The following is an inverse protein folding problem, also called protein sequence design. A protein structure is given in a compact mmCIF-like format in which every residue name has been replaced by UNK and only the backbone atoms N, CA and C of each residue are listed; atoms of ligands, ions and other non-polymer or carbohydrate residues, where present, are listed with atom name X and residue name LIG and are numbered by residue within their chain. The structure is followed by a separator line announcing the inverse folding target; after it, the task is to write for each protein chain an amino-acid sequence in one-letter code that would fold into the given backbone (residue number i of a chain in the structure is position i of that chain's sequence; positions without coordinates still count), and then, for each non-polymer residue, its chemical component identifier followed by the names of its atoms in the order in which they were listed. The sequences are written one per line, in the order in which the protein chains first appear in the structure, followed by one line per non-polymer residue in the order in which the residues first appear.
data_IF_742102593576
#
_entry.id   IF_742102593576
#
_cell.length_a   1.000
_cell.length_b   1.000
_cell.length_c   1.000
_cell.angle_alpha   90.00
_cell.angle_beta   90.00
_cell.angle_gamma   90.00
#
_symmetry.space_group_name_H-M   'P 1'
#
loop_
_entity.id
_entity.type
_entity.pdbx_description
1 polymer ?
#
# COMPACT_ATOMS: atom_id res chain seq x y z
N UNK A 1 -18.04 3.64 1.83
CA UNK A 1 -18.80 3.65 0.83
C UNK A 1 -20.16 3.56 1.36
N UNK A 2 -21.10 4.67 1.66
CA UNK A 2 -22.23 4.50 2.30
C UNK A 2 -23.19 3.90 1.08
N UNK A 3 -23.95 3.84 1.07
CA UNK A 3 -25.20 3.55 0.30
C UNK A 3 -26.82 3.49 1.11
N UNK A 4 -27.51 4.31 0.26
CA UNK A 4 -28.85 3.86 0.86
C UNK A 4 -29.66 2.81 -0.08
N UNK A 5 -30.29 1.95 0.49
CA UNK A 5 -30.75 0.32 0.04
C UNK A 5 -32.64 0.27 0.16
N UNK A 6 -33.18 0.03 -0.56
CA UNK A 6 -34.81 -0.09 0.05
C UNK A 6 -35.13 -1.42 -0.10
N UNK A 7 -35.51 -2.38 0.75
CA UNK A 7 -36.39 -3.90 0.26
C UNK A 7 -37.47 -4.00 0.56
N UNK A 8 -38.31 -3.80 -0.31
CA UNK A 8 -40.20 -3.89 0.58
C UNK A 8 -40.63 -2.47 1.17
N UNK A 9 -40.82 -2.75 2.14
CA UNK A 9 -41.24 -1.93 3.18
C UNK A 9 -39.77 -1.28 4.32
N UNK A 10 -38.41 -2.17 4.05
CA UNK A 10 -37.15 -1.82 4.40
C UNK A 10 -36.69 -0.82 3.99
N UNK A 11 -36.23 0.08 5.14
CA UNK A 11 -35.04 1.13 4.69
C UNK A 11 -33.89 0.71 5.54
N UNK A 12 -32.98 0.83 4.75
CA UNK A 12 -31.66 0.54 5.37
C UNK A 12 -30.55 1.28 4.71
N UNK A 13 -29.50 1.64 5.25
CA UNK A 13 -28.56 1.74 5.04
C UNK A 13 -27.06 1.23 4.99
N UNK A 14 -26.36 0.62 4.40
CA UNK A 14 -24.94 0.14 3.80
C UNK A 14 -24.03 0.82 3.73
N UNK A 15 -23.01 0.45 4.44
CA UNK A 15 -21.38 1.22 4.60
C UNK A 15 -20.52 -0.11 4.72
N UNK A 16 -19.51 0.42 4.09
CA UNK A 16 -18.59 -0.51 3.82
C UNK A 16 -17.50 0.31 4.30
N UNK A 17 -16.91 0.04 5.07
CA UNK A 17 -15.12 0.35 5.62
C UNK A 17 -14.37 -0.57 5.43
N UNK A 18 -13.33 -0.21 4.96
CA UNK A 18 -11.69 -0.40 5.41
C UNK A 18 -10.59 -0.27 6.11
N UNK A 19 -10.05 -1.50 6.70
CA UNK A 19 -9.26 -1.10 8.08
C UNK A 19 -8.00 -1.69 7.96
N UNK A 20 -6.85 -0.98 7.93
CA UNK A 20 -5.62 -1.38 7.79
C UNK A 20 -5.05 -1.36 9.04
N UNK A 21 -4.61 -2.83 9.37
CA UNK A 21 -4.27 -2.83 10.82
C UNK A 21 -2.49 -3.33 10.89
N UNK A 22 -1.60 -3.84 12.03
CA UNK A 22 -0.47 -4.19 11.94
C UNK A 22 -0.48 -5.27 11.91
N UNK A 23 1.00 -5.81 12.32
CA UNK A 23 1.32 -7.37 11.78
C UNK A 23 1.73 -8.04 13.23
N UNK A 24 0.63 -7.27 14.21
CA UNK A 24 0.42 -7.89 15.50
C UNK A 24 -0.40 -8.82 15.86
N UNK A 25 0.31 -10.76 16.28
CA UNK A 25 -0.56 -11.20 16.73
C UNK A 25 -2.12 -11.44 16.04
N UNK A 26 -3.32 -11.37 16.67
CA UNK A 26 -4.65 -11.22 16.37
C UNK A 26 -4.82 -10.39 16.28
N UNK A 27 -4.22 -8.80 15.61
CA UNK A 27 -5.31 -7.85 15.46
C UNK A 27 -6.04 -7.97 15.09
N UNK A 28 -6.14 -8.13 13.34
CA UNK A 28 -7.29 -8.56 12.08
C UNK A 28 -8.40 -9.48 12.94
N UNK A 29 -8.30 -10.14 13.66
CA UNK A 29 -9.48 -11.14 14.56
C UNK A 29 -10.10 -9.78 15.78
N UNK A 30 -9.47 -9.09 16.05
CA UNK A 30 -9.47 -8.78 17.54
C UNK A 30 -10.40 -7.09 17.00
N UNK A 31 -9.74 -6.66 15.83
CA UNK A 31 -10.81 -5.66 15.64
C UNK A 31 -12.19 -5.83 14.47
N UNK A 32 -12.01 -7.12 13.98
CA UNK A 32 -13.15 -7.54 13.41
C UNK A 32 -14.13 -7.99 14.19
N UNK A 33 -13.55 -8.62 15.63
CA UNK A 33 -14.75 -9.09 17.29
C UNK A 33 -15.30 -7.32 17.54
N UNK A 34 -14.24 -6.70 17.65
CA UNK A 34 -15.17 -5.48 18.43
C UNK A 34 -15.66 -4.60 16.73
N UNK A 35 -15.64 -4.87 16.04
CA UNK A 35 -16.65 -3.75 15.04
C UNK A 35 -17.92 -4.23 15.17
N UNK A 36 -18.11 -5.90 15.05
CA UNK A 36 -19.07 -6.58 15.51
C UNK A 36 -19.99 -5.95 16.50
N UNK A 37 -19.16 -6.15 17.47
CA UNK A 37 -20.01 -5.84 19.06
C UNK A 37 -20.40 -4.75 18.89
N UNK A 38 -19.31 -3.68 18.56
CA UNK A 38 -19.86 -2.04 18.96
C UNK A 38 -20.87 -2.29 17.78
N UNK A 39 -21.33 -2.52 16.16
CA UNK A 39 -22.72 -2.41 15.49
C UNK A 39 -23.41 -3.10 15.99
N UNK A 40 -23.63 -4.44 16.77
CA UNK A 40 -24.63 -4.93 17.51
C UNK A 40 -24.99 -3.77 18.43
N UNK A 41 -24.36 -2.97 19.81
CA UNK A 41 -25.36 -2.31 20.00
C UNK A 41 -25.26 -0.74 19.74
N UNK A 42 -25.52 -0.45 18.54
CA UNK A 42 -26.25 0.64 17.65
C UNK A 42 -27.49 -0.50 17.14
N UNK A 43 -27.61 -1.55 17.17
CA UNK A 43 -28.53 -2.42 16.37
C UNK A 43 -28.31 -2.41 14.53
N UNK A 44 -27.18 -2.63 14.38
CA UNK A 44 -26.46 -2.57 12.97
C UNK A 44 -25.97 -4.02 13.19
N UNK A 45 -26.15 -4.55 11.64
CA UNK A 45 -25.54 -5.27 11.49
C UNK A 45 -23.87 -5.78 10.81
N UNK A 46 -23.23 -6.02 11.35
CA UNK A 46 -21.30 -6.17 10.81
C UNK A 46 -21.26 -7.63 10.19
N UNK A 47 -20.78 -7.99 9.05
CA UNK A 47 -20.11 -8.62 8.30
C UNK A 47 -18.74 -8.53 7.78
N UNK A 48 -17.77 -9.33 8.30
CA UNK A 48 -16.28 -9.34 7.86
C UNK A 48 -15.90 -10.10 6.42
N UNK A 49 -16.29 -9.10 5.37
CA UNK A 49 -16.16 -9.76 4.07
C UNK A 49 -14.75 -10.06 3.44
N UNK A 50 -13.82 -9.72 4.40
CA UNK A 50 -12.46 -10.08 4.05
C UNK A 50 -11.66 -9.90 4.76
N UNK A 51 -10.59 -10.58 5.34
CA UNK A 51 -9.39 -10.49 6.39
C UNK A 51 -8.25 -10.84 5.50
N UNK A 52 -7.58 -9.95 5.05
CA UNK A 52 -6.14 -10.64 5.07
C UNK A 52 -4.99 -9.98 5.60
N UNK A 53 -3.75 -10.87 6.18
CA UNK A 53 -2.99 -10.72 6.72
C UNK A 53 -1.74 -9.45 6.22
N UNK A 54 -1.57 -8.88 6.81
CA UNK A 54 -0.21 -7.88 6.79
C UNK A 54 0.74 -8.88 6.15
N UNK A 55 1.43 -8.42 5.19
CA UNK A 55 3.00 -8.58 4.92
C UNK A 55 4.08 -8.34 5.55
N UNK A 56 4.57 -8.89 5.75
CA UNK A 56 5.99 -8.48 6.84
C UNK A 56 7.29 -9.15 6.00
N UNK A 57 8.01 -8.52 5.45
CA UNK A 57 9.73 -8.82 5.71
C UNK A 57 10.74 -8.69 6.85
N UNK A 58 11.37 -9.24 7.22
CA UNK A 58 12.12 -8.77 8.38
C UNK A 58 13.06 -7.58 7.57
N UNK A 59 13.26 -6.40 8.21
CA UNK A 59 14.36 -5.45 7.79
C UNK A 59 15.79 -5.84 7.81
N UNK A 60 16.08 -6.71 8.47
CA UNK A 60 17.67 -7.48 9.20
C UNK A 60 17.69 -8.63 7.61
N UNK A 61 16.68 -9.55 7.19
CA UNK A 61 17.05 -10.38 6.58
C UNK A 61 17.85 -9.57 4.47
N UNK A 62 18.98 -11.06 4.97
CA UNK A 62 19.99 -10.64 3.69
C UNK A 62 19.09 -9.86 3.00
N UNK A 63 17.61 -10.43 2.40
CA UNK A 63 17.08 -10.58 1.24
C UNK A 63 17.38 -8.66 1.30
N UNK A 64 16.58 -7.95 2.27
CA UNK A 64 16.35 -6.69 2.40
C UNK A 64 17.75 -6.02 2.28
N UNK A 65 18.51 -6.53 3.01
CA UNK A 65 20.25 -5.76 3.58
C UNK A 65 20.52 -5.72 1.89
N UNK A 66 20.55 -6.66 0.95
CA UNK A 66 21.32 -6.90 -0.33
C UNK A 66 20.46 -5.58 -1.54
N UNK A 67 19.01 -5.69 -1.19
CA UNK A 67 18.26 -4.67 -1.97
C UNK A 67 18.78 -3.34 -1.45
N UNK A 68 19.31 -2.83 0.09
CA UNK A 68 19.20 -2.05 0.14
C UNK A 68 20.48 -1.51 0.29
N UNK A 69 21.68 -2.25 0.22
CA UNK A 69 23.20 -1.77 -0.02
C UNK A 69 23.30 -1.78 -1.98
N UNK A 70 22.28 -2.73 -2.98
CA UNK A 70 22.19 -2.15 -3.97
C UNK A 70 21.34 -0.51 -4.10
N UNK A 71 20.47 -0.49 -3.51
CA UNK A 71 20.14 1.06 -3.74
C UNK A 71 21.03 2.02 -3.45
N UNK A 72 21.81 2.07 -2.11
CA UNK A 72 22.55 2.96 -1.89
C UNK A 72 23.70 3.35 -2.42
N UNK A 73 24.12 2.15 -3.02
CA UNK A 73 25.77 2.48 -3.86
C UNK A 73 25.45 2.72 -5.61
N UNK A 74 23.82 3.03 -6.06
CA UNK A 74 23.47 3.95 -6.96
C UNK A 74 22.65 4.72 -6.94
N UNK A 75 21.83 5.20 -5.87
CA UNK A 75 21.24 6.24 -5.46
C UNK A 75 22.17 7.14 -4.77
N UNK A 76 23.47 7.37 -3.74
CA UNK A 76 23.81 7.99 -2.89
C UNK A 76 23.27 7.89 -1.45
N UNK A 77 21.84 7.82 -1.84
CA UNK A 77 20.83 8.26 -0.24
C UNK A 77 21.29 6.77 1.14
N UNK A 78 21.25 7.26 1.59
CA UNK A 78 21.24 6.69 2.94
C UNK A 78 19.37 6.75 3.57
N UNK A 79 18.85 5.53 2.71
CA UNK A 79 17.41 5.34 2.96
C UNK A 79 17.15 3.92 3.82
N UNK A 80 16.33 4.08 4.41
CA UNK A 80 15.64 2.87 5.42
C UNK A 80 14.72 2.26 5.07
N UNK A 81 14.47 0.74 4.78
CA UNK A 81 13.10 0.57 4.75
C UNK A 81 12.34 0.52 5.27
N UNK A 82 11.24 1.04 4.84
CA UNK A 82 9.53 1.56 5.42
C UNK A 82 8.47 0.44 4.98
N UNK A 83 7.31 0.94 5.91
CA UNK A 83 6.31 -0.15 5.65
C UNK A 83 5.17 0.89 5.53
N UNK A 84 3.95 0.07 4.33
CA UNK A 84 2.98 1.35 3.72
C UNK A 84 1.59 0.55 3.79
N UNK A 85 0.55 1.59 4.08
CA UNK A 85 -0.61 1.12 4.31
C UNK A 85 -1.45 0.47 2.54
N UNK A 86 -0.57 0.44 1.82
CA UNK A 86 -1.54 -0.07 0.63
C UNK A 86 -0.78 -1.79 0.36
N UNK A 87 -1.43 -2.39 -0.67
CA UNK A 87 -0.86 -3.73 -0.81
C UNK A 87 -0.23 -3.58 -2.11
N UNK A 88 0.86 -4.46 -2.16
CA UNK A 88 1.33 -4.90 -3.51
C UNK A 88 1.95 -6.00 -3.77
N UNK A 89 1.86 -6.58 -4.94
CA UNK A 89 2.44 -8.08 -5.41
C UNK A 89 2.81 -8.60 -4.65
N UNK A 90 4.40 -7.75 -3.66
CA UNK A 90 5.13 -8.74 -2.90
C UNK A 90 4.36 -9.77 -1.94
N UNK A 91 3.29 -9.34 -1.41
CA UNK A 91 2.20 -10.09 -0.35
C UNK A 91 1.87 -11.66 -0.97
N UNK A 92 2.03 -11.38 -2.56
CA UNK A 92 2.06 -12.95 -3.30
C UNK A 92 3.18 -13.99 -3.16
N UNK A 93 3.70 -13.30 -3.13
CA UNK A 93 5.14 -14.31 -3.63
C UNK A 93 6.12 -14.07 -2.08
N UNK A 94 6.33 -15.74 -1.66
CA UNK A 94 7.40 -15.97 -0.66
C UNK A 94 8.62 -15.06 -0.52
N UNK A 95 8.64 -14.47 0.56
CA UNK A 95 10.34 -14.18 0.65
C UNK A 95 10.64 -12.57 -0.39
N UNK A 96 9.04 -11.75 -0.96
CA UNK A 96 9.57 -10.66 -1.82
C UNK A 96 9.68 -9.39 -1.18
N UNK A 97 10.31 -8.27 -1.91
CA UNK A 97 10.18 -7.05 -1.48
C UNK A 97 9.74 -6.39 -2.69
N UNK A 98 9.26 -4.93 -2.26
CA UNK A 98 8.85 -4.00 -3.11
C UNK A 98 9.72 -3.32 -2.84
N UNK A 99 10.54 -2.44 -4.02
CA UNK A 99 11.05 -1.33 -4.43
C UNK A 99 11.54 -0.96 -5.74
N UNK A 100 12.08 0.56 -5.74
CA UNK A 100 12.47 0.98 -6.76
C UNK A 100 12.89 2.46 -7.05
N UNK A 101 12.47 3.23 -7.76
CA UNK A 101 12.33 4.83 -7.71
C UNK A 101 11.94 5.05 -6.50
N UNK A 102 12.71 6.50 -6.44
CA UNK A 102 12.29 7.45 -5.08
C UNK A 102 11.27 7.86 -4.77
N UNK A 103 10.63 7.90 -4.42
CA UNK A 103 9.48 8.78 -4.50
C UNK A 103 9.39 10.45 -3.91
N UNK A 104 10.31 10.63 -3.94
CA UNK A 104 10.73 11.92 -4.01
C UNK A 104 10.44 13.30 -5.18
N UNK A 105 9.03 13.25 -4.54
CA UNK A 105 8.40 14.25 -6.36
C UNK A 105 9.23 15.50 -6.64
N UNK A 106 10.25 14.68 -7.75
CA UNK A 106 11.16 15.93 -8.69
C UNK A 106 10.32 17.02 -9.52
N UNK A 107 9.52 16.12 -10.30
CA UNK A 107 8.58 17.57 -11.24
C UNK A 107 7.10 16.31 -11.26
N UNK A 108 6.17 16.95 -10.77
CA UNK A 108 4.92 16.52 -11.34
C UNK A 108 4.37 17.36 -13.09
N UNK A 109 3.87 16.45 -13.65
CA UNK A 109 3.28 16.93 -14.54
C UNK A 109 1.55 17.63 -14.22
N UNK A 110 1.60 18.65 -14.78
CA UNK A 110 0.33 19.49 -14.46
C UNK A 110 -0.18 19.25 -15.51
N UNK A 111 -1.92 19.06 -16.19
CA UNK A 111 -1.75 19.20 -16.55
C UNK A 111 -3.03 20.23 -16.85
N UNK A 112 -2.44 21.31 -18.05
CA UNK A 112 -3.00 22.43 -18.22
C UNK A 112 -4.59 23.07 -18.29
N UNK A 113 -5.35 21.44 -18.84
CA UNK A 113 -6.76 21.67 -19.36
C UNK A 113 -7.23 21.20 -17.71
N UNK A 114 -6.39 20.52 -16.30
CA UNK A 114 -7.50 20.23 -15.83
C UNK A 114 -6.54 21.22 -13.87
N UNK A 115 -7.00 22.43 -14.38
CA UNK A 115 -6.48 23.02 -13.12
C UNK A 115 -6.87 22.09 -11.62
N UNK A 116 -5.17 22.12 -11.04
CA UNK A 116 -5.50 21.61 -9.74
C UNK A 116 -5.57 20.22 -9.75
N UNK A 117 -4.57 19.68 -10.69
CA UNK A 117 -4.71 18.14 -11.05
C UNK A 117 -3.04 17.94 -10.48
N UNK A 118 -3.10 17.24 -9.72
CA UNK A 118 -1.75 17.45 -8.80
C UNK A 118 -0.40 15.98 -9.74
N UNK A 119 -1.41 15.72 -10.73
CA UNK A 119 0.09 13.98 -11.13
C UNK A 119 0.12 12.98 -10.26
N UNK A 120 -0.70 12.96 -8.75
CA UNK A 120 -0.06 11.37 -7.98
C UNK A 120 -0.88 10.49 -8.03
N UNK A 121 -0.31 9.65 -7.50
CA UNK A 121 -0.78 8.11 -7.83
C UNK A 121 -2.11 8.40 -7.35
N UNK A 122 -2.77 7.62 -8.13
CA UNK A 122 -4.34 6.81 -8.21
C UNK A 122 -5.36 8.18 -8.57
N UNK A 123 -4.98 8.87 -9.15
CA UNK A 123 -5.28 10.11 -9.86
C UNK A 123 -5.83 10.51 -11.24
N UNK A 124 -6.67 10.66 -11.93
CA UNK A 124 -6.51 10.33 -13.85
C UNK A 124 -5.48 10.72 -14.10
N UNK A 125 -5.00 11.91 -13.61
CA UNK A 125 -3.77 12.78 -14.69
C UNK A 125 -2.25 11.94 -13.82
N UNK A 126 -2.30 10.62 -13.23
CA UNK A 126 -1.47 10.13 -12.50
C UNK A 126 -0.10 10.40 -13.84
N UNK A 127 0.87 10.49 -13.36
CA UNK A 127 2.10 11.36 -14.05
C UNK A 127 3.59 10.19 -13.53
N UNK A 128 4.47 10.23 -14.23
CA UNK A 128 5.62 9.90 -13.78
C UNK A 128 6.94 10.22 -14.48
N UNK A 129 8.14 10.98 -13.43
CA UNK A 129 8.99 11.29 -13.88
C UNK A 129 9.74 10.10 -14.90
N UNK A 130 9.73 10.45 -16.49
CA UNK A 130 10.92 9.37 -16.69
C UNK A 130 12.61 9.28 -16.23
N UNK A 131 13.17 9.84 -15.47
CA UNK A 131 14.31 10.21 -15.03
C UNK A 131 14.48 9.32 -14.11
N UNK A 132 13.34 9.03 -13.32
CA UNK A 132 13.12 8.18 -12.16
C UNK A 132 12.68 6.94 -12.63
N UNK A 133 12.15 6.90 -13.41
CA UNK A 133 12.29 5.37 -13.79
C UNK A 133 13.12 4.61 -14.39
N UNK A 134 14.34 5.80 -15.22
CA UNK A 134 15.55 5.24 -15.97
C UNK A 134 16.37 5.22 -14.34
N UNK A 135 15.99 5.78 -13.15
CA UNK A 135 16.89 5.33 -11.94
C UNK A 135 16.22 3.87 -11.81
N UNK A 136 15.63 3.92 -11.71
CA UNK A 136 14.63 2.65 -11.50
C UNK A 136 15.68 1.22 -11.68
N UNK A 137 15.27 1.67 -13.17
CA UNK A 137 15.74 0.19 -14.02
C UNK A 137 17.50 0.21 -13.58
N UNK A 138 18.21 1.13 -13.56
CA UNK A 138 19.61 0.95 -12.84
C UNK A 138 19.76 0.18 -11.73
N UNK A 139 19.05 0.82 -10.96
CA UNK A 139 18.98 -0.21 -9.28
C UNK A 139 18.34 -1.35 -9.46
N UNK A 140 17.72 -1.60 -10.13
CA UNK A 140 17.26 -3.09 -10.92
C UNK A 140 18.12 -3.95 -10.98
N UNK A 141 18.58 -3.54 -11.82
CA UNK A 141 20.36 -4.29 -12.57
C UNK A 141 21.45 -4.03 -11.51
N UNK A 142 21.37 -3.39 -10.83
CA UNK A 142 22.40 -3.79 -9.63
C UNK A 142 22.08 -4.35 -8.48
N UNK A 143 20.56 -5.00 -8.24
CA UNK A 143 19.83 -5.54 -7.00
C UNK A 143 20.42 -6.78 -7.96
N UNK A 144 19.72 -7.08 -8.85
CA UNK A 144 20.21 -8.21 -9.46
C UNK A 144 21.32 -8.98 -9.75
N UNK A 145 22.05 -8.29 -10.13
CA UNK A 145 23.55 -8.41 -9.71
C UNK A 145 24.22 -8.82 -8.67
N UNK A 146 23.67 -8.29 -7.75
CA UNK A 146 24.09 -8.60 -6.04
C UNK A 146 23.52 -9.56 -5.09
N UNK A 147 21.93 -10.15 -5.72
CA UNK A 147 21.77 -11.59 -5.79
C UNK A 147 22.10 -12.88 -6.11
N UNK A 148 22.76 -12.40 -7.44
CA UNK A 148 23.38 -13.44 -8.18
C UNK A 148 25.08 -14.18 -7.39
#
# INVERSE_FOLDING_TARGET
IARYQEDGSKKYVWMQSDHRYPITGSAGAEIGERLVRLASLYGCKAVIKKDEKPYYLDPESDTVKTVMSAYRAVTGKDSRPFTMSGGTYARKLPNAVSYGMSLEKKRIYQDPKRPGASGDCHQPDESLDFSQLLEAVVIYIATLLALD
#
